data_IF_188351577781
#
_entry.id   IF_188351577781
#
_cell.length_a   1.000
_cell.length_b   1.000
_cell.length_c   1.000
_cell.angle_alpha   90.00
_cell.angle_beta   90.00
_cell.angle_gamma   90.00
#
_symmetry.space_group_name_H-M   'P 1'
#
loop_
_entity.id
_entity.type
_entity.pdbx_description
1 polymer ?
#
# COMPACT_ATOMS: atom_id res chain seq x y z
N UNK A 1 -4.58 6.90 36.91
CA UNK A 1 -3.39 5.47 36.82
C UNK A 1 -1.82 6.09 36.63
N UNK A 2 -1.14 6.44 37.56
CA UNK A 2 -0.09 7.50 37.51
C UNK A 2 0.91 6.39 36.29
N UNK A 3 1.56 6.79 35.16
CA UNK A 3 2.10 6.08 34.08
C UNK A 3 3.43 6.31 35.06
N UNK A 4 4.46 5.15 35.55
CA UNK A 4 5.44 5.37 36.07
C UNK A 4 6.59 4.91 35.17
N UNK A 5 6.81 5.95 34.68
CA UNK A 5 7.57 6.32 33.30
C UNK A 5 9.33 6.07 33.79
N UNK A 6 9.90 5.06 33.60
CA UNK A 6 11.13 4.75 34.31
C UNK A 6 12.08 5.79 32.71
N UNK A 7 12.82 6.40 33.44
CA UNK A 7 13.52 7.03 32.25
C UNK A 7 14.99 6.93 32.08
N UNK A 8 15.53 5.55 31.19
CA UNK A 8 17.14 5.80 30.97
C UNK A 8 17.91 6.09 30.03
N UNK A 9 18.86 6.76 30.62
CA UNK A 9 19.90 7.30 30.25
C UNK A 9 20.67 6.78 29.32
N UNK A 10 21.20 6.54 28.16
CA UNK A 10 21.89 5.37 27.59
C UNK A 10 22.90 6.99 26.84
N UNK A 11 24.53 7.13 27.40
CA UNK A 11 25.42 7.88 26.66
C UNK A 11 26.21 6.88 25.43
N UNK A 12 26.23 7.45 24.16
CA UNK A 12 26.57 7.36 22.87
C UNK A 12 27.83 8.25 22.70
N UNK A 13 29.01 7.43 22.25
CA UNK A 13 30.27 8.11 21.46
C UNK A 13 30.24 7.88 20.08
N UNK A 14 30.92 8.49 19.67
CA UNK A 14 30.38 9.07 17.54
C UNK A 14 32.02 9.76 17.56
N UNK A 15 31.86 9.89 16.20
CA UNK A 15 32.93 10.76 15.88
C UNK A 15 32.18 11.98 15.10
N UNK A 16 32.97 12.90 14.81
CA UNK A 16 32.65 14.15 14.45
C UNK A 16 31.16 14.50 13.57
N UNK A 17 31.65 13.36 12.34
CA UNK A 17 30.73 13.88 11.21
C UNK A 17 29.18 12.77 11.35
N UNK A 18 29.40 11.65 11.89
CA UNK A 18 28.42 11.07 12.00
C UNK A 18 27.61 11.66 13.46
N UNK A 19 28.24 12.49 14.29
CA UNK A 19 27.75 13.86 15.51
C UNK A 19 27.05 14.71 14.55
N UNK A 20 27.22 15.02 13.46
CA UNK A 20 26.66 16.72 12.66
C UNK A 20 25.62 15.89 11.84
N UNK A 21 25.93 14.63 11.02
CA UNK A 21 24.96 13.94 10.41
C UNK A 21 23.49 14.00 11.34
N UNK A 22 23.69 13.30 12.43
CA UNK A 22 22.48 13.07 13.38
C UNK A 22 21.50 14.29 13.59
N UNK A 23 22.60 15.24 14.10
CA UNK A 23 22.21 16.80 14.85
C UNK A 23 21.22 17.11 13.58
N UNK A 24 21.47 16.88 11.81
CA UNK A 24 21.12 17.72 10.94
C UNK A 24 19.87 16.64 10.63
N UNK A 25 19.66 15.46 10.87
CA UNK A 25 18.52 14.62 10.90
C UNK A 25 17.09 14.65 11.74
N UNK A 26 17.96 15.05 13.06
CA UNK A 26 17.08 15.84 14.30
C UNK A 26 16.63 17.08 13.82
N UNK A 27 17.23 17.75 13.38
CA UNK A 27 16.84 18.69 13.56
C UNK A 27 15.82 19.05 12.27
N UNK A 28 15.74 18.09 11.00
CA UNK A 28 14.75 18.39 10.02
C UNK A 28 13.41 17.44 10.75
N UNK A 29 13.68 16.31 10.92
CA UNK A 29 12.68 15.69 11.28
C UNK A 29 11.72 15.74 12.62
N UNK A 30 12.74 16.02 13.46
CA UNK A 30 12.72 15.93 15.27
C UNK A 30 12.54 17.00 15.79
N UNK A 31 12.31 18.28 15.05
CA UNK A 31 12.62 19.59 15.73
C UNK A 31 13.82 19.88 17.10
N UNK A 32 14.91 19.15 16.18
CA UNK A 32 16.42 18.97 17.11
C UNK A 32 16.28 18.43 17.97
N UNK A 33 15.14 17.29 18.05
CA UNK A 33 14.99 15.93 19.41
C UNK A 33 15.95 14.87 19.06
N UNK A 34 16.86 14.88 19.47
CA UNK A 34 18.18 14.04 18.98
C UNK A 34 17.62 12.17 19.81
N UNK A 35 17.20 12.67 21.06
CA UNK A 35 16.73 11.33 21.64
C UNK A 35 15.57 10.78 21.15
N UNK A 36 14.88 11.29 20.14
CA UNK A 36 13.65 11.05 19.64
C UNK A 36 14.43 10.40 18.24
N UNK A 37 15.41 11.03 17.70
CA UNK A 37 15.80 10.77 16.41
C UNK A 37 16.76 9.19 16.47
N UNK A 38 17.08 9.14 17.28
CA UNK A 38 17.82 7.71 17.70
C UNK A 38 17.07 7.05 18.32
N UNK A 39 15.90 6.83 19.04
CA UNK A 39 15.36 6.26 19.34
C UNK A 39 13.94 5.42 17.97
N UNK A 40 13.91 6.15 17.23
CA UNK A 40 12.95 6.18 16.03
C UNK A 40 14.29 5.15 15.00
N UNK A 41 15.42 5.49 15.07
CA UNK A 41 16.23 4.80 13.91
C UNK A 41 16.22 3.18 14.95
N UNK A 42 16.90 3.13 16.00
CA UNK A 42 17.15 2.00 16.97
C UNK A 42 15.75 1.05 16.88
N UNK A 43 14.82 1.75 17.04
CA UNK A 43 13.21 0.94 16.86
C UNK A 43 13.30 0.00 15.46
N UNK A 44 13.77 0.23 14.03
CA UNK A 44 14.02 -0.41 13.14
C UNK A 44 15.44 -1.11 13.10
N UNK A 45 15.99 -0.98 14.20
CA UNK A 45 17.24 -2.25 14.19
C UNK A 45 16.74 -3.69 14.73
N UNK A 46 15.74 -4.55 13.92
CA UNK A 46 15.53 -5.68 13.58
C UNK A 46 16.38 -6.21 12.73
N UNK A 47 17.60 -7.39 12.97
CA UNK A 47 18.38 -7.39 11.90
C UNK A 47 18.06 -8.18 10.34
N UNK A 48 17.71 -7.02 9.86
CA UNK A 48 17.88 -7.30 8.18
C UNK A 48 18.27 -5.69 7.89
N UNK A 49 18.92 -5.15 7.12
CA UNK A 49 19.02 -3.87 6.28
C UNK A 49 17.82 -3.58 5.99
N UNK A 50 16.79 -2.47 6.49
CA UNK A 50 15.99 -1.80 5.91
C UNK A 50 16.38 -1.91 4.33
N UNK A 51 15.62 -2.44 3.31
CA UNK A 51 15.92 -1.88 1.68
C UNK A 51 15.84 -0.89 1.50
N UNK A 52 16.88 0.52 0.64
CA UNK A 52 16.76 1.32 0.39
C UNK A 52 15.20 2.17 0.34
N UNK A 53 15.06 3.19 0.73
CA UNK A 53 14.28 3.94 0.12
C UNK A 53 13.42 3.65 -1.15
N UNK A 54 13.56 2.34 -1.72
CA UNK A 54 13.50 2.12 -3.34
C UNK A 54 11.61 2.13 -3.25
N UNK A 55 10.94 3.43 -4.16
CA UNK A 55 9.83 3.39 -4.32
C UNK A 55 8.70 2.46 -4.13
N UNK A 56 8.09 3.12 -2.57
CA UNK A 56 6.85 2.77 -2.29
C UNK A 56 5.83 2.40 -2.95
N UNK A 57 5.98 3.28 -4.16
CA UNK A 57 4.91 3.11 -5.00
C UNK A 57 4.52 2.04 -5.99
N UNK A 58 5.52 1.50 -6.71
CA UNK A 58 5.47 -0.11 -7.06
C UNK A 58 4.79 -1.10 -6.90
N UNK A 59 4.62 -1.52 -5.16
CA UNK A 59 4.43 -2.36 -4.72
C UNK A 59 2.69 -1.63 -4.31
N UNK A 60 2.79 -0.16 -4.34
CA UNK A 60 1.30 -0.17 -4.34
C UNK A 60 0.54 0.06 -5.04
N UNK A 61 1.12 0.20 -6.30
CA UNK A 61 0.36 -0.36 -7.68
C UNK A 61 0.08 -1.27 -8.09
N UNK A 62 0.82 -2.29 -7.80
CA UNK A 62 0.63 -3.89 -7.39
C UNK A 62 -0.82 -3.99 -6.96
N UNK A 63 -0.36 -3.72 -5.73
CA UNK A 63 -1.62 -3.54 -4.37
C UNK A 63 -2.81 -3.69 -4.98
N UNK A 64 -3.06 -2.16 -6.09
CA UNK A 64 -4.10 -1.41 -6.80
C UNK A 64 -4.82 -2.22 -7.58
N UNK A 65 -3.81 -2.77 -8.63
CA UNK A 65 -4.10 -3.58 -9.57
C UNK A 65 -4.63 -4.88 -8.47
N UNK A 66 -4.22 -5.85 -8.05
CA UNK A 66 -5.18 -6.70 -7.30
C UNK A 66 -6.35 -6.75 -6.45
N UNK A 67 -6.58 -5.40 -6.79
CA UNK A 67 -7.55 -5.04 -5.73
C UNK A 67 -8.83 -4.54 -6.73
N UNK A 68 -8.77 -4.60 -7.90
CA UNK A 68 -9.14 -3.76 -9.40
C UNK A 68 -9.83 -5.62 -9.91
N UNK A 69 -8.37 -6.19 -9.81
CA UNK A 69 -8.51 -7.73 -10.54
C UNK A 69 -10.01 -8.66 -9.04
N UNK A 70 -9.50 -8.17 -7.96
CA UNK A 70 -10.15 -9.42 -7.36
C UNK A 70 -11.84 -8.94 -7.30
N UNK A 71 -12.48 -7.00 -7.52
CA UNK A 71 -13.57 -7.07 -7.57
C UNK A 71 -14.21 -7.02 -9.34
N UNK A 72 -13.70 -7.40 -10.58
CA UNK A 72 -14.28 -7.61 -11.40
C UNK A 72 -14.63 -9.16 -11.12
N UNK A 73 -13.36 -10.22 -10.52
CA UNK A 73 -13.33 -11.40 -10.54
C UNK A 73 -14.90 -11.98 -9.29
N UNK A 74 -15.20 -10.61 -8.55
CA UNK A 74 -16.63 -10.74 -7.48
C UNK A 74 -17.87 -10.28 -8.43
N UNK A 75 -18.07 -8.92 -9.39
CA UNK A 75 -18.75 -8.83 -10.28
C UNK A 75 -18.91 -9.47 -11.35
N UNK A 76 -18.20 -10.10 -11.69
CA UNK A 76 -18.47 -11.31 -12.83
C UNK A 76 -19.28 -12.40 -12.60
N UNK A 77 -18.38 -12.85 -11.67
CA UNK A 77 -19.18 -14.11 -10.71
C UNK A 77 -20.58 -13.91 -10.13
N UNK A 78 -20.74 -12.92 -9.98
CA UNK A 78 -21.98 -12.42 -9.10
C UNK A 78 -23.20 -12.11 -10.77
N UNK A 79 -22.98 -11.62 -11.64
CA UNK A 79 -23.64 -11.06 -12.57
C UNK A 79 -24.13 -12.33 -13.55
N UNK A 80 -22.86 -13.49 -13.19
CA UNK A 80 -23.08 -14.34 -14.48
C UNK A 80 -23.76 -15.50 -13.28
N UNK A 81 -23.73 -15.35 -12.10
CA UNK A 81 -24.69 -16.10 -10.91
C UNK A 81 -26.51 -15.72 -11.44
N UNK A 82 -26.64 -13.70 -11.27
CA UNK A 82 -28.06 -13.41 -11.49
C UNK A 82 -28.43 -14.25 -13.27
N UNK A 83 -27.76 -14.21 -13.68
CA UNK A 83 -27.70 -14.40 -15.20
C UNK A 83 -29.16 -16.25 -15.49
N UNK A 84 -27.96 -17.17 -14.62
CA UNK A 84 -28.12 -18.27 -14.46
C UNK A 84 -29.57 -18.50 -13.65
N UNK A 85 -29.63 -17.76 -12.48
CA UNK A 85 -31.20 -17.58 -11.54
C UNK A 85 -32.23 -17.35 -12.42
N UNK A 86 -32.06 -16.26 -13.64
CA UNK A 86 -33.20 -15.70 -14.39
C UNK A 86 -33.54 -16.90 -15.69
N UNK A 87 -32.23 -17.37 -15.72
CA UNK A 87 -32.35 -18.60 -16.99
C UNK A 87 -33.21 -19.66 -16.53
N UNK A 88 -33.27 -19.87 -15.47
CA UNK A 88 -33.97 -20.88 -14.89
C UNK A 88 -35.50 -20.66 -15.03
N UNK A 89 -35.81 -19.47 -14.66
CA UNK A 89 -37.20 -19.38 -14.67
C UNK A 89 -37.70 -18.94 -16.42
N UNK A 90 -36.67 -18.21 -17.02
CA UNK A 90 -37.15 -17.54 -18.07
C UNK A 90 -36.15 -18.05 -19.43
N UNK A 91 -35.87 -19.47 -19.95
CA UNK A 91 -35.18 -20.18 -20.55
C UNK A 91 -34.09 -19.01 -21.87
N UNK A 92 -35.11 -17.88 -22.10
CA UNK A 92 -35.06 -16.57 -23.44
C UNK A 92 -34.88 -15.16 -22.60
N UNK A 93 -35.19 -15.00 -21.17
CA UNK A 93 -35.77 -14.40 -20.40
C UNK A 93 -34.21 -12.95 -20.36
N UNK A 94 -33.27 -13.14 -20.90
CA UNK A 94 -31.71 -12.44 -21.01
C UNK A 94 -32.02 -11.29 -21.66
N UNK A 95 -31.82 -10.09 -21.45
CA UNK A 95 -32.06 -8.74 -21.72
C UNK A 95 -30.75 -7.85 -21.81
N UNK A 96 -30.39 -7.28 -22.77
CA UNK A 96 -29.09 -6.36 -22.27
C UNK A 96 -28.54 -5.51 -21.33
N UNK A 97 -29.99 -5.06 -20.88
CA UNK A 97 -29.27 -4.95 -19.35
C UNK A 97 -28.93 -5.50 -18.48
N UNK A 98 -29.39 -6.96 -18.37
CA UNK A 98 -28.60 -8.11 -17.53
C UNK A 98 -26.92 -8.47 -18.04
N UNK A 99 -26.62 -7.59 -19.00
CA UNK A 99 -25.27 -7.63 -19.50
C UNK A 99 -24.33 -6.50 -19.12
N UNK A 100 -25.46 -5.23 -19.06
CA UNK A 100 -24.53 -3.97 -19.20
C UNK A 100 -23.74 -4.30 -17.73
N UNK A 101 -23.62 -4.84 -16.98
CA UNK A 101 -22.78 -4.81 -15.90
C UNK A 101 -21.21 -5.45 -16.86
N UNK A 102 -21.13 -6.47 -17.29
CA UNK A 102 -20.28 -6.49 -18.34
C UNK A 102 -19.54 -4.92 -18.70
N UNK A 103 -20.05 -4.01 -19.07
CA UNK A 103 -19.46 -3.30 -19.63
C UNK A 103 -18.63 -2.34 -19.02
N UNK A 104 -19.17 -2.31 -17.45
CA UNK A 104 -18.72 -1.48 -16.30
C UNK A 104 -17.21 -2.24 -16.00
N UNK A 105 -17.10 -3.67 -16.57
CA UNK A 105 -15.46 -4.23 -16.19
C UNK A 105 -14.02 -3.52 -17.13
N UNK A 106 -15.11 -2.73 -18.24
CA UNK A 106 -14.04 -2.16 -19.20
C UNK A 106 -13.26 -1.30 -18.66
N UNK A 107 -13.87 -0.04 -17.52
CA UNK A 107 -13.57 0.59 -16.72
C UNK A 107 -12.35 0.29 -15.65
N UNK A 108 -12.91 -0.74 -15.12
CA UNK A 108 -11.42 -1.83 -13.96
C UNK A 108 -10.42 -1.95 -14.74
N UNK A 109 -10.83 -2.62 -16.02
CA UNK A 109 -9.60 -2.71 -17.16
C UNK A 109 -8.60 -2.20 -17.34
N UNK A 110 -9.87 -1.06 -17.83
CA UNK A 110 -8.80 0.50 -18.02
C UNK A 110 -7.65 0.61 -16.69
N UNK A 111 -8.40 0.77 -15.83
CA UNK A 111 -7.39 1.29 -14.61
C UNK A 111 -5.94 0.38 -14.20
N UNK A 112 -6.27 -1.31 -14.54
CA UNK A 112 -5.49 -1.60 -14.22
C UNK A 112 -4.13 -1.59 -15.54
N UNK A 113 -5.00 -1.20 -16.41
CA UNK A 113 -3.68 -0.76 -17.73
C UNK A 113 -3.03 0.63 -17.29
N UNK A 114 -3.38 1.63 -16.53
CA UNK A 114 -2.99 2.55 -16.29
C UNK A 114 -1.96 1.90 -15.55
N UNK A 115 -2.07 1.72 -14.30
CA UNK A 115 -0.93 1.16 -13.37
C UNK A 115 -0.03 0.40 -13.47
N UNK A 116 -0.29 -0.39 -14.62
CA UNK A 116 0.69 -1.43 -15.21
C UNK A 116 1.51 -0.69 -16.30
N UNK A 117 0.51 0.21 -17.05
CA UNK A 117 2.05 1.04 -17.38
C UNK A 117 2.53 2.28 -16.82
N UNK A 118 2.62 2.71 -16.12
CA UNK A 118 3.18 3.56 -14.74
C UNK A 118 4.07 2.40 -13.98
N UNK A 119 4.18 1.33 -14.00
CA UNK A 119 4.87 0.57 -13.45
C UNK A 119 5.85 0.29 -14.30
N UNK A 120 5.40 -0.16 -15.67
CA UNK A 120 6.36 -0.16 -17.01
C UNK A 120 7.39 1.22 -16.65
N UNK A 121 6.91 2.40 -16.90
CA UNK A 121 7.58 3.48 -17.02
C UNK A 121 8.69 3.75 -15.69
N UNK A 122 8.37 3.12 -14.93
CA UNK A 122 9.27 3.07 -13.53
C UNK A 122 10.32 1.41 -13.47
N UNK A 123 10.10 0.63 -14.04
CA UNK A 123 11.26 0.24 -14.72
C UNK A 123 11.99 -0.01 -15.85
#
# INVERSE_FOLDING_TARGET
MSSNKKTIIIRLRVDEATAKAIRAKADIHFNGNISACIRCATLQYDGEATPSSVNSEIPALLSAILRHLKKIGTNVNQTAHQINERMKVSPYGLSTSDIQPFVLFRNDLSAIWEHLNQIKERL
#
